data_IF_468287054242
#
_entry.id   IF_468287054242
#
_cell.length_a   1.000
_cell.length_b   1.000
_cell.length_c   1.000
_cell.angle_alpha   90.00
_cell.angle_beta   90.00
_cell.angle_gamma   90.00
#
_symmetry.space_group_name_H-M   'P 1'
#
loop_
_entity.id
_entity.type
_entity.pdbx_description
1 polymer ?
#
# COMPACT_ATOMS: atom_id res chain seq x y z
N UNK A 1 -16.30 -16.64 19.04
CA UNK A 1 -16.78 -15.85 17.90
C UNK A 1 -15.21 -15.92 17.11
N UNK A 2 -15.41 -16.67 16.05
CA UNK A 2 -14.34 -16.38 15.32
C UNK A 2 -14.38 -15.05 14.20
N UNK A 3 -13.74 -13.91 15.23
CA UNK A 3 -13.52 -12.46 14.24
C UNK A 3 -12.46 -12.72 13.26
N UNK A 4 -13.59 -12.54 11.77
CA UNK A 4 -12.98 -12.84 10.76
C UNK A 4 -12.70 -11.13 10.37
N UNK A 5 -11.10 -11.37 10.59
CA UNK A 5 -10.35 -9.66 10.25
C UNK A 5 -10.39 -9.85 8.73
N UNK A 6 -10.69 -8.42 8.19
CA UNK A 6 -10.44 -7.43 7.29
C UNK A 6 -8.92 -7.40 6.71
N UNK A 7 -8.74 -7.52 5.66
CA UNK A 7 -7.18 -7.06 4.91
C UNK A 7 -7.34 -6.13 3.58
N UNK A 8 -6.61 -5.30 3.12
CA UNK A 8 -6.91 -4.70 2.30
C UNK A 8 -5.28 -4.54 1.64
N UNK A 9 -5.91 -5.62 0.73
CA UNK A 9 -4.48 -5.62 -0.57
C UNK A 9 -4.26 -4.76 -1.65
N UNK A 10 -3.62 -4.11 -1.63
CA UNK A 10 -2.93 -3.08 -2.35
C UNK A 10 -1.70 -3.13 -3.53
N UNK A 11 -1.69 -2.23 -4.31
CA UNK A 11 -0.23 -2.50 -5.32
C UNK A 11 0.09 -0.81 -5.26
N UNK A 12 1.38 -0.80 -4.56
CA UNK A 12 1.94 0.30 -4.00
C UNK A 12 3.17 0.60 -4.87
N UNK A 13 3.10 1.58 -5.41
CA UNK A 13 4.62 2.23 -5.92
C UNK A 13 5.57 2.98 -5.17
N UNK A 14 6.69 1.96 -4.81
CA UNK A 14 7.58 2.35 -3.81
C UNK A 14 8.21 3.91 -4.67
N UNK A 15 8.28 4.79 -3.19
CA UNK A 15 8.83 6.25 -3.76
C UNK A 15 10.17 5.93 -4.09
N UNK A 16 10.39 6.79 -5.26
CA UNK A 16 12.57 6.09 -5.87
C UNK A 16 13.01 7.70 -5.53
N UNK A 17 13.82 7.11 -4.40
CA UNK A 17 14.83 8.17 -4.38
C UNK A 17 15.21 9.08 -5.49
N UNK A 18 15.95 9.94 -6.04
CA UNK A 18 15.96 10.84 -7.30
C UNK A 18 16.92 10.22 -8.05
N UNK A 19 17.55 9.68 -8.23
CA UNK A 19 18.26 8.84 -9.16
C UNK A 19 17.83 7.27 -9.17
N UNK A 20 16.94 6.20 -8.56
CA UNK A 20 16.54 5.42 -8.21
C UNK A 20 15.49 4.25 -9.42
N UNK A 21 15.52 3.27 -9.57
CA UNK A 21 14.35 2.04 -10.24
C UNK A 21 13.20 2.23 -9.50
N UNK A 22 12.16 2.62 -10.26
CA UNK A 22 10.64 2.32 -9.85
C UNK A 22 10.63 0.95 -9.28
N UNK A 23 9.87 0.56 -8.09
CA UNK A 23 9.44 -1.28 -7.96
C UNK A 23 8.06 -0.85 -7.24
N UNK A 24 7.77 -1.61 -7.70
CA UNK A 24 6.10 -1.83 -7.28
C UNK A 24 6.25 -2.87 -6.64
N UNK A 25 5.29 -3.20 -5.63
CA UNK A 25 5.15 -4.22 -4.31
C UNK A 25 3.92 -4.40 -3.93
N UNK A 26 3.48 -5.56 -3.58
CA UNK A 26 1.92 -5.86 -2.74
C UNK A 26 2.17 -5.70 -1.51
N UNK A 27 1.24 -4.74 -1.13
CA UNK A 27 1.66 -4.57 0.34
C UNK A 27 -0.38 -5.03 0.83
N UNK A 28 -0.73 -5.87 1.88
CA UNK A 28 -1.60 -5.97 2.75
C UNK A 28 -1.02 -5.42 3.98
N UNK A 29 -2.72 -4.74 4.37
CA UNK A 29 -2.98 -3.71 5.44
C UNK A 29 -4.10 -4.40 6.21
N UNK A 30 -4.29 -4.26 7.76
CA UNK A 30 -5.88 -4.61 8.10
C UNK A 30 -6.38 -3.43 8.18
N UNK A 31 -7.81 -3.56 7.92
CA UNK A 31 -8.64 -2.92 7.80
C UNK A 31 -9.54 -2.46 9.33
N UNK A 32 -9.02 -1.34 9.41
CA UNK A 32 -9.21 -0.57 10.54
C UNK A 32 -10.15 0.60 10.59
N UNK A 33 -11.05 0.77 11.27
CA UNK A 33 -12.18 1.72 11.34
C UNK A 33 -11.00 3.40 11.65
N UNK A 34 -11.07 4.17 10.44
CA UNK A 34 -10.17 5.16 10.80
C UNK A 34 -10.51 5.97 11.88
N UNK A 35 -11.76 6.19 12.66
CA UNK A 35 -11.56 7.01 13.67
C UNK A 35 -11.37 6.51 15.28
N UNK A 36 -11.00 4.85 15.51
CA UNK A 36 -11.07 4.09 16.76
C UNK A 36 -10.02 3.94 17.40
N UNK A 37 -8.58 3.89 16.41
CA UNK A 37 -7.37 3.48 16.54
C UNK A 37 -6.88 4.45 17.00
N UNK A 38 -6.83 5.98 17.08
CA UNK A 38 -5.84 6.36 17.70
C UNK A 38 -6.13 7.50 18.80
N UNK A 39 -6.24 7.61 19.88
CA UNK A 39 -6.32 8.53 20.98
C UNK A 39 -5.04 9.27 21.22
N UNK A 40 -5.82 10.66 21.42
CA UNK A 40 -4.47 11.94 21.83
C UNK A 40 -4.91 11.65 23.59
N UNK A 41 -3.62 11.59 23.86
CA UNK A 41 -3.26 11.87 25.79
C UNK A 41 -3.61 13.29 26.26
N UNK A 42 -4.34 13.35 27.13
CA UNK A 42 -4.87 14.46 27.46
C UNK A 42 -3.72 15.27 28.21
N UNK A 43 -3.14 14.46 29.19
CA UNK A 43 -1.91 15.14 29.87
C UNK A 43 -0.37 15.39 29.24
N UNK A 44 -0.51 15.02 27.90
CA UNK A 44 0.96 15.01 26.92
C UNK A 44 0.37 15.74 25.61
N UNK A 45 -0.42 15.75 24.74
CA UNK A 45 -0.93 15.59 24.10
C UNK A 45 -0.30 15.19 22.93
N UNK A 46 0.10 13.61 23.50
CA UNK A 46 0.54 12.70 22.35
C UNK A 46 -0.76 11.73 21.42
N UNK A 47 -0.14 11.43 20.12
CA UNK A 47 -1.32 10.42 19.73
C UNK A 47 -0.62 8.94 20.22
N UNK A 48 -1.76 7.99 20.65
CA UNK A 48 -1.44 7.27 21.03
C UNK A 48 -2.31 6.34 20.18
N UNK A 49 -1.83 4.95 20.21
CA UNK A 49 -2.37 4.01 19.49
C UNK A 49 -2.77 2.29 20.14
N UNK A 50 -4.31 2.10 19.82
CA UNK A 50 -5.29 1.34 20.54
C UNK A 50 -5.21 0.45 19.57
N UNK A 51 -5.07 -0.02 18.98
CA UNK A 51 -4.83 -1.38 17.98
C UNK A 51 -3.14 -1.43 17.30
N UNK A 52 -2.36 -1.90 17.98
CA UNK A 52 -0.74 -1.91 17.16
C UNK A 52 -0.95 -2.88 16.02
N UNK A 53 -1.67 -3.58 15.65
CA UNK A 53 -2.10 -3.77 13.91
C UNK A 53 -2.07 -2.79 13.19
N UNK A 54 -2.64 -1.83 13.42
CA UNK A 54 -2.79 -0.53 12.54
C UNK A 54 -1.28 -0.05 11.74
N UNK A 55 0.11 -0.62 12.74
CA UNK A 55 1.47 -0.33 12.64
C UNK A 55 1.41 -1.48 11.64
N UNK A 56 1.03 -2.54 11.43
CA UNK A 56 1.90 -3.91 10.44
C UNK A 56 1.10 -3.68 9.24
N UNK A 57 2.21 -3.43 8.45
CA UNK A 57 2.53 -3.47 7.04
C UNK A 57 3.18 -4.84 6.25
N UNK A 58 2.47 -5.95 5.83
CA UNK A 58 3.24 -6.92 4.90
C UNK A 58 3.26 -6.58 3.44
N UNK A 59 4.63 -6.26 3.44
CA UNK A 59 5.15 -6.96 1.40
C UNK A 59 5.14 -7.72 0.92
N UNK A 60 4.93 -8.19 -0.16
CA UNK A 60 4.68 -9.35 -1.09
C UNK A 60 5.30 -8.73 -2.30
N UNK A 61 5.91 -9.92 -3.17
CA UNK A 61 6.23 -9.71 -4.00
C UNK A 61 5.50 -10.18 -5.44
N UNK A 62 4.19 -10.65 -5.14
CA UNK A 62 3.19 -10.97 -5.90
C UNK A 62 1.76 -10.75 -5.78
N UNK A 63 0.76 -10.44 -6.02
CA UNK A 63 -0.41 -10.63 -5.26
C UNK A 63 -1.10 -11.64 -4.95
N UNK A 64 -0.51 -12.84 -5.49
CA UNK A 64 -1.19 -14.26 -5.60
C UNK A 64 -0.70 -14.94 -3.86
N UNK A 65 0.56 -14.46 -3.93
CA UNK A 65 1.21 -14.67 -2.28
C UNK A 65 0.84 -14.01 -1.11
N UNK A 66 0.13 -12.71 -1.49
CA UNK A 66 -0.54 -12.31 -0.29
C UNK A 66 -1.71 -12.53 -0.27
N UNK A 67 -2.37 -13.23 -1.56
CA UNK A 67 -3.85 -13.87 -1.29
C UNK A 67 -3.58 -15.39 -0.39
N UNK A 68 -2.83 -16.12 -1.12
CA UNK A 68 -1.65 -17.45 -0.13
C UNK A 68 -2.05 -17.16 1.10
N UNK A 69 -1.26 -15.80 1.36
CA UNK A 69 -1.31 -15.21 3.38
C UNK A 69 -2.59 -15.32 3.79
N UNK A 70 -3.42 -14.48 2.79
CA UNK A 70 -4.46 -14.31 3.37
C UNK A 70 -5.39 -15.28 3.72
N UNK A 71 -5.59 -16.04 2.90
CA UNK A 71 -6.07 -17.34 3.08
C UNK A 71 -5.83 -18.44 4.25
N UNK A 72 -4.78 -18.77 4.19
CA UNK A 72 -3.98 -19.44 4.88
C UNK A 72 -4.26 -19.15 7.01
N UNK A 73 -4.54 -17.66 6.70
CA UNK A 73 -4.69 -17.06 7.95
C UNK A 73 -6.48 -16.86 8.15
N UNK A 74 -6.97 -17.46 7.36
CA UNK A 74 -8.54 -17.11 7.40
C UNK A 74 -9.13 -15.92 7.37
N UNK A 75 -8.38 -15.00 7.26
CA UNK A 75 -8.61 -13.22 6.71
C UNK A 75 -10.14 -13.23 5.63
N UNK A 76 -10.28 -12.46 5.62
CA UNK A 76 -11.49 -11.49 4.59
C UNK A 76 -10.49 -10.75 3.76
N UNK A 77 -10.74 -10.76 2.45
CA UNK A 77 -9.50 -10.09 1.96
C UNK A 77 -10.81 -8.68 0.82
N UNK A 78 -9.77 -7.38 0.57
CA UNK A 78 -10.53 -7.03 -0.85
C UNK A 78 -9.15 -6.72 -1.33
N UNK A 79 -9.32 -6.46 -2.72
CA UNK A 79 -7.83 -6.09 -3.58
C UNK A 79 -8.46 -4.56 -4.33
N UNK A 80 -7.68 -3.62 -3.97
CA UNK A 80 -7.67 -2.45 -4.83
C UNK A 80 -6.82 -2.44 -5.85
N UNK A 81 -6.90 -2.29 -6.97
CA UNK A 81 -6.40 -2.46 -7.92
C UNK A 81 -6.12 -0.79 -8.88
N UNK A 82 -5.00 -0.26 -8.53
CA UNK A 82 -5.02 0.99 -9.51
C UNK A 82 -4.81 0.82 -10.62
N UNK A 83 -5.72 1.71 -11.53
CA UNK A 83 -5.63 1.72 -12.58
C UNK A 83 -3.69 1.88 -13.45
N UNK A 84 -4.09 1.38 -14.16
CA UNK A 84 -2.84 1.36 -14.75
C UNK A 84 -2.68 2.60 -16.22
N UNK A 85 -1.97 3.44 -15.42
CA UNK A 85 -2.35 5.19 -16.53
C UNK A 85 -0.86 4.30 -17.51
N UNK A 86 -1.96 4.17 -18.76
CA UNK A 86 -1.27 4.15 -20.06
C UNK A 86 -0.41 5.08 -20.47
N UNK A 87 1.14 5.24 -19.45
CA UNK A 87 1.94 5.96 -20.16
C UNK A 87 1.70 5.89 -21.61
N UNK A 88 1.40 7.10 -22.48
CA UNK A 88 1.31 7.36 -23.63
C UNK A 88 2.94 7.73 -24.03
N UNK A 89 3.61 6.62 -24.63
CA UNK A 89 5.14 7.12 -25.40
C UNK A 89 5.47 7.77 -26.30
N UNK A 90 5.73 9.18 -25.16
CA UNK A 90 5.64 10.56 -26.01
C UNK A 90 7.12 10.32 -26.74
N UNK A 91 6.88 9.95 -28.07
CA UNK A 91 7.77 9.46 -28.92
C UNK A 91 8.79 11.03 -29.80
N UNK A 92 9.58 11.23 -28.53
CA UNK A 92 9.99 12.22 -28.62
C UNK A 92 11.09 13.35 -27.76
N UNK A 93 12.12 12.16 -27.71
CA UNK A 93 13.77 12.74 -26.98
C UNK A 93 14.50 12.66 -28.50
N UNK A 94 14.26 13.18 -29.46
CA UNK A 94 15.15 13.38 -30.48
C UNK A 94 15.56 14.58 -30.52
N UNK A 95 17.11 14.55 -29.97
CA UNK A 95 17.66 15.72 -29.78
C UNK A 95 18.43 16.42 -31.01
N UNK A 96 17.05 16.14 -31.90
CA UNK A 96 17.41 17.10 -33.81
C UNK A 96 16.35 18.54 -33.44
N UNK A 97 15.76 18.47 -32.55
CA UNK A 97 15.01 19.68 -32.45
C UNK A 97 15.83 20.98 -31.22
N UNK A 98 16.62 20.71 -30.86
CA UNK A 98 17.45 21.50 -30.41
C UNK A 98 18.57 22.69 -30.99
N UNK A 99 18.57 22.45 -32.58
CA UNK A 99 19.15 23.49 -33.01
C UNK A 99 18.42 24.09 -33.68
N UNK A 100 17.80 25.23 -34.10
CA UNK A 100 17.05 26.33 -34.79
C UNK A 100 18.07 27.59 -34.64
#
# INVERSE_FOLDING_TARGET
>A
MMNNMNVVITKKVEPVPQRGVVTTRWIMRFDIEPDDYLETNIATGWTMCIDPRSQVQLKFSSKEKAIKFATKNRYKYSILEENANDKKVTLYHQYINNYK
#
